data_IF_500571541838
#
_entry.id   IF_500571541838
#
_cell.length_a   1.000
_cell.length_b   1.000
_cell.length_c   1.000
_cell.angle_alpha   90.00
_cell.angle_beta   90.00
_cell.angle_gamma   90.00
#
_symmetry.space_group_name_H-M   'P 1'
#
loop_
_entity.id
_entity.type
_entity.pdbx_description
1 polymer ?
#
# COMPACT_ATOMS: atom_id res chain seq x y z
N UNK A 1 -7.89 -9.63 -30.47
CA UNK A 1 -7.19 -8.13 -30.37
C UNK A 1 -7.45 -7.87 -28.95
N UNK A 2 -5.73 -7.77 -28.45
CA UNK A 2 -5.78 -7.59 -26.85
C UNK A 2 -5.32 -6.44 -26.71
N UNK A 3 -6.32 -5.46 -25.85
CA UNK A 3 -6.34 -4.70 -25.67
C UNK A 3 -5.27 -3.92 -24.71
N UNK A 4 -4.03 -3.20 -24.99
CA UNK A 4 -2.79 -2.61 -25.00
C UNK A 4 -2.91 -1.92 -23.07
N UNK A 5 -4.15 -1.57 -23.12
CA UNK A 5 -4.29 -0.56 -21.72
C UNK A 5 -4.30 -1.60 -20.74
N UNK A 6 -5.49 -2.97 -20.89
CA UNK A 6 -5.47 -3.84 -19.77
C UNK A 6 -4.19 -4.76 -19.74
N UNK A 7 -3.32 -4.48 -20.88
CA UNK A 7 -1.84 -5.31 -20.36
C UNK A 7 -1.13 -4.07 -19.83
N UNK A 8 -1.37 -3.14 -19.80
CA UNK A 8 -0.20 -1.81 -19.28
C UNK A 8 -0.71 -1.93 -17.59
N UNK A 9 -2.01 -2.00 -17.29
CA UNK A 9 -2.67 -2.35 -15.96
C UNK A 9 -1.92 -3.35 -15.48
N UNK A 10 -2.04 -4.81 -15.95
CA UNK A 10 -1.72 -5.79 -15.33
C UNK A 10 0.13 -5.48 -15.17
N UNK A 11 0.86 -4.78 -15.92
CA UNK A 11 2.07 -4.59 -15.88
C UNK A 11 2.25 -3.89 -14.48
N UNK A 12 1.61 -3.00 -14.47
CA UNK A 12 1.62 -2.09 -13.24
C UNK A 12 1.34 -2.44 -12.18
N UNK A 13 0.13 -3.99 -12.07
CA UNK A 13 0.13 -4.86 -10.70
C UNK A 13 1.38 -5.74 -11.08
N UNK A 14 1.80 -5.99 -11.35
CA UNK A 14 2.79 -6.84 -11.55
C UNK A 14 4.70 -6.49 -11.69
N UNK A 15 4.23 -5.03 -11.10
CA UNK A 15 5.66 -4.16 -10.44
C UNK A 15 6.02 -5.15 -9.55
N UNK A 16 7.69 -5.96 -9.69
CA UNK A 16 8.37 -6.82 -8.79
C UNK A 16 8.05 -6.14 -7.24
N UNK A 17 7.61 -5.12 -7.27
CA UNK A 17 7.72 -4.46 -5.35
C UNK A 17 6.40 -4.84 -4.99
N UNK A 18 5.29 -4.99 -5.38
CA UNK A 18 4.33 -5.56 -4.86
C UNK A 18 3.82 -6.91 -4.04
N UNK A 19 3.65 -7.60 -2.96
CA UNK A 19 3.76 -8.33 -2.17
C UNK A 19 2.07 -8.18 -2.00
N UNK A 20 1.95 -9.85 -1.57
CA UNK A 20 0.78 -10.16 -1.76
C UNK A 20 0.54 -9.84 0.42
N UNK A 21 -0.55 -9.84 0.74
CA UNK A 21 -0.85 -9.10 1.81
C UNK A 21 -2.76 -9.41 2.48
N UNK A 22 -2.73 -8.87 3.69
CA UNK A 22 -4.07 -8.83 4.35
C UNK A 22 -3.93 -7.69 5.12
N UNK A 23 -5.72 -7.04 4.69
CA UNK A 23 -5.54 -5.63 5.45
C UNK A 23 -6.74 -6.12 6.36
N UNK A 24 -6.87 -5.70 7.77
CA UNK A 24 -7.68 -5.64 8.77
C UNK A 24 -8.54 -4.32 9.11
N UNK A 25 -9.15 -3.76 8.58
CA UNK A 25 -10.42 -2.31 8.86
C UNK A 25 -10.32 -2.77 10.12
N UNK A 26 -10.68 -1.73 11.00
CA UNK A 26 -11.21 -1.47 12.26
C UNK A 26 -12.64 -1.88 12.22
N UNK A 27 -12.95 -1.78 11.92
CA UNK A 27 -14.68 -1.46 11.81
C UNK A 27 -15.21 -2.61 10.25
N UNK A 28 -14.83 -3.68 9.94
CA UNK A 28 -15.26 -4.36 8.73
C UNK A 28 -14.45 -5.61 9.15
N UNK A 29 -15.03 -6.63 8.06
CA UNK A 29 -14.29 -7.65 8.05
C UNK A 29 -13.18 -7.38 7.31
N UNK A 30 -11.77 -8.55 7.54
CA UNK A 30 -10.36 -8.83 7.28
C UNK A 30 -10.59 -9.02 5.50
N UNK A 31 -10.03 -8.29 4.60
CA UNK A 31 -9.95 -8.73 3.43
C UNK A 31 -8.51 -9.43 2.94
N UNK A 32 -8.79 -10.65 2.95
CA UNK A 32 -7.71 -11.39 2.77
C UNK A 32 -7.03 -11.58 1.07
N UNK A 33 -6.03 -11.86 0.63
CA UNK A 33 -5.50 -11.89 -0.58
C UNK A 33 -5.65 -10.56 -1.23
N UNK A 34 -4.96 -9.41 -0.43
CA UNK A 34 -4.31 -8.44 -1.26
C UNK A 34 -3.60 -8.00 -1.89
N UNK A 35 -3.06 -7.23 -2.88
CA UNK A 35 -1.87 -7.41 -3.03
C UNK A 35 -1.41 -5.77 -3.03
N UNK A 36 -0.54 -5.32 -2.13
CA UNK A 36 0.10 -4.06 -1.96
C UNK A 36 1.32 -3.60 -2.23
N UNK A 37 2.01 -2.74 -2.29
CA UNK A 37 3.40 -1.92 -2.94
C UNK A 37 3.61 -1.46 -1.56
N UNK A 38 5.04 -1.95 -0.96
CA UNK A 38 5.12 -1.60 0.46
C UNK A 38 6.45 -0.87 -0.28
N UNK A 39 6.54 0.52 0.07
CA UNK A 39 7.71 1.93 0.01
C UNK A 39 8.19 2.16 1.29
N UNK A 40 9.20 1.84 1.45
CA UNK A 40 10.03 2.30 2.52
C UNK A 40 10.73 3.54 1.73
N UNK A 41 10.67 4.87 1.58
CA UNK A 41 11.92 6.24 1.46
C UNK A 41 12.67 5.92 2.32
N UNK A 42 13.91 5.58 2.44
CA UNK A 42 14.71 5.86 3.52
C UNK A 42 15.33 7.58 3.34
N UNK A 43 14.74 8.26 4.10
CA UNK A 43 15.01 9.73 3.63
C UNK A 43 16.49 10.23 4.94
N UNK A 44 17.35 10.26 3.98
CA UNK A 44 18.83 10.44 4.73
C UNK A 44 18.94 11.87 4.40
N UNK A 45 18.61 12.69 5.88
CA UNK A 45 19.16 14.40 6.05
C UNK A 45 20.10 14.27 5.98
N UNK A 46 20.66 15.42 5.71
CA UNK A 46 21.62 16.20 5.05
C UNK A 46 22.88 15.90 6.12
N UNK A 47 22.71 15.89 7.42
CA UNK A 47 22.91 15.62 8.53
C UNK A 47 23.78 14.05 8.76
N UNK A 48 23.54 13.39 7.39
CA UNK A 48 23.47 11.80 8.02
C UNK A 48 22.66 10.72 8.85
N UNK A 49 21.65 11.84 9.99
CA UNK A 49 21.08 10.62 10.54
C UNK A 49 20.14 10.06 9.34
N UNK A 50 19.42 8.93 9.88
CA UNK A 50 17.89 8.18 9.23
C UNK A 50 17.07 9.01 9.92
N UNK A 51 16.36 9.78 9.09
CA UNK A 51 15.44 10.95 10.10
C UNK A 51 13.90 10.23 9.89
N UNK A 52 13.47 9.20 9.76
CA UNK A 52 12.29 8.46 9.66
C UNK A 52 12.25 7.33 8.74
N UNK A 53 11.94 5.99 9.29
CA UNK A 53 11.41 4.85 8.54
C UNK A 53 10.55 5.11 7.92
N UNK A 54 9.76 5.81 7.04
CA UNK A 54 8.38 6.35 6.80
C UNK A 54 7.85 4.82 5.72
N UNK A 55 6.94 4.25 6.15
CA UNK A 55 6.33 3.03 5.71
C UNK A 55 5.09 3.90 5.03
N UNK A 56 5.08 3.55 3.59
CA UNK A 56 4.21 4.08 2.76
C UNK A 56 3.38 2.68 1.83
N UNK A 57 2.58 2.21 1.63
CA UNK A 57 1.81 1.43 1.10
C UNK A 57 0.84 1.48 0.31
N UNK A 58 0.70 1.52 -1.19
CA UNK A 58 0.17 1.74 -1.85
C UNK A 58 -1.21 0.18 -2.08
N UNK A 59 -2.16 0.27 -1.63
CA UNK A 59 -3.46 -0.71 -1.96
C UNK A 59 -4.01 -0.21 -3.25
N UNK A 60 -4.54 -1.36 -4.15
CA UNK A 60 -5.45 -1.27 -5.00
C UNK A 60 -6.76 -0.75 -4.88
N UNK A 61 -7.17 -0.12 -5.42
CA UNK A 61 -8.98 -0.07 -5.56
C UNK A 61 -10.14 -1.24 -6.00
N UNK A 62 -9.29 -2.03 -6.76
CA UNK A 62 -9.91 -3.60 -6.94
C UNK A 62 -10.03 -4.28 -6.24
N UNK A 63 -9.20 -4.35 -5.03
CA UNK A 63 -9.01 -4.68 -3.41
C UNK A 63 -9.51 -4.16 -2.21
N UNK A 64 -9.73 -2.75 -2.03
CA UNK A 64 -10.42 -2.60 -1.16
C UNK A 64 -10.66 -1.00 -1.65
N UNK A 65 -12.02 -0.89 -1.53
CA UNK A 65 -12.71 0.28 -2.16
C UNK A 65 -12.33 1.54 -1.53
N UNK A 66 -12.37 1.78 -0.19
CA UNK A 66 -11.38 2.83 1.08
C UNK A 66 -10.89 2.20 2.04
N UNK A 67 -9.87 2.54 2.55
CA UNK A 67 -9.06 1.62 3.39
C UNK A 67 -9.14 2.86 4.41
N UNK A 68 -9.72 2.67 5.84
CA UNK A 68 -9.99 3.08 6.30
C UNK A 68 -8.45 3.71 7.41
N UNK A 69 -8.81 4.58 8.16
CA UNK A 69 -7.49 5.28 9.20
C UNK A 69 -7.66 4.03 10.21
N UNK A 70 -6.77 3.37 11.12
CA UNK A 70 -6.42 2.07 11.49
C UNK A 70 -5.87 0.75 11.41
N UNK A 71 -6.72 0.97 10.17
CA UNK A 71 -6.68 -0.41 9.43
C UNK A 71 -4.86 -0.92 9.55
N UNK A 72 -5.15 -2.45 9.72
CA UNK A 72 -3.58 -3.52 9.99
C UNK A 72 -3.59 -3.70 8.64
N UNK A 73 -2.69 -3.37 8.08
CA UNK A 73 -1.80 -4.09 7.00
C UNK A 73 -1.20 -5.35 7.20
N UNK A 74 -1.12 -6.74 6.89
CA UNK A 74 -0.21 -7.82 7.30
C UNK A 74 0.16 -8.63 5.73
N UNK A 75 1.69 -8.18 5.98
CA UNK A 75 2.57 -8.75 4.51
C UNK A 75 3.68 -9.34 5.50
N UNK A 76 4.13 -10.49 4.46
CA UNK A 76 5.46 -11.23 5.56
C UNK A 76 6.66 -10.47 5.67
N UNK A 77 6.51 -9.16 5.48
CA UNK A 77 7.41 -8.54 6.14
C UNK A 77 7.23 -8.24 7.49
N UNK A 78 5.85 -8.26 8.14
CA UNK A 78 5.19 -7.79 9.01
C UNK A 78 3.59 -7.23 8.97
N UNK A 79 3.83 -6.31 10.11
CA UNK A 79 2.22 -5.91 10.60
C UNK A 79 2.53 -4.39 10.49
N UNK A 80 1.44 -3.69 9.71
CA UNK A 80 1.69 -2.48 9.44
C UNK A 80 0.52 -1.66 9.54
N UNK A 81 0.02 -1.11 10.70
CA UNK A 81 -1.10 -0.07 10.82
C UNK A 81 -0.88 1.37 10.06
N UNK A 82 -2.15 1.72 9.62
CA UNK A 82 -2.42 2.85 8.83
C UNK A 82 -2.26 3.91 9.73
N UNK A 83 -1.71 5.24 9.78
CA UNK A 83 -1.51 6.07 10.72
C UNK A 83 -1.85 6.90 10.30
N UNK A 84 -2.03 7.50 8.81
CA UNK A 84 -2.72 8.60 8.57
C UNK A 84 -3.43 8.46 7.77
N UNK A 85 -4.19 9.70 6.48
CA UNK A 85 -5.05 9.67 6.04
C UNK A 85 -4.68 9.12 4.43
N UNK A 86 -5.18 8.16 3.82
CA UNK A 86 -4.93 7.48 2.37
C UNK A 86 -4.99 8.31 1.41
N UNK A 87 -4.10 8.64 0.75
CA UNK A 87 -4.21 9.82 -0.19
C UNK A 87 -4.40 8.96 -1.77
N UNK A 88 -5.78 9.39 -2.60
CA UNK A 88 -6.04 8.49 -3.62
C UNK A 88 -4.93 8.63 -4.83
N UNK A 89 -4.63 8.12 -5.68
CA UNK A 89 -3.78 8.45 -6.44
C UNK A 89 -4.63 8.98 -7.81
N UNK A 90 -3.61 9.93 -8.67
CA UNK A 90 -4.27 10.62 -9.44
C UNK A 90 -5.34 9.90 -11.00
N UNK A 91 -4.90 8.40 -11.30
CA UNK A 91 -5.57 7.53 -11.84
C UNK A 91 -6.58 7.14 -11.19
N UNK A 92 -6.87 7.21 -9.59
CA UNK A 92 -7.96 6.82 -9.08
C UNK A 92 -7.69 5.52 -8.97
N UNK A 93 -6.92 4.56 -9.32
CA UNK A 93 -6.65 2.90 -9.11
C UNK A 93 -6.29 2.53 -7.40
N UNK A 94 -5.56 3.48 -6.91
CA UNK A 94 -4.98 2.98 -5.68
C UNK A 94 -4.88 4.01 -4.61
N UNK A 95 -5.15 3.55 -3.61
CA UNK A 95 -4.60 4.45 -2.06
C UNK A 95 -3.34 4.41 -1.58
N UNK A 96 -2.69 5.84 -1.79
CA UNK A 96 -1.19 5.66 -0.93
C UNK A 96 -1.29 5.64 0.69
N UNK A 97 -1.34 5.11 1.33
CA UNK A 97 -1.29 5.12 2.84
C UNK A 97 -0.49 4.92 4.08
N UNK A 98 0.29 6.20 4.35
CA UNK A 98 1.11 5.84 5.59
C UNK A 98 0.34 4.74 6.84
N UNK A 99 1.75 4.27 7.10
CA UNK A 99 1.88 3.61 8.01
C UNK A 99 2.73 3.50 8.74
N UNK A 100 2.63 2.98 10.19
CA UNK A 100 3.72 2.38 10.57
C UNK A 100 3.62 0.84 11.19
N UNK A 101 4.80 0.17 11.32
CA UNK A 101 4.94 -0.87 12.31
C UNK A 101 4.18 -0.85 13.53
N UNK A 102 3.32 -2.03 13.47
CA UNK A 102 2.50 -2.42 15.03
C UNK A 102 2.84 -2.66 16.36
#
# INVERSE_FOLDING_TARGET
>A
MADPFATGMATLRASAASVAGRYSPPSGPAVEDIRVIHSQPSEISDDGELVMDKHSFVIFRSDVDMPEHNGVISIAAGDFRINGDCLLDNEGLSWTCPTQPA
#
